data_IF_836088994790
#
_entry.id   IF_836088994790
#
_cell.length_a   1.000
_cell.length_b   1.000
_cell.length_c   1.000
_cell.angle_alpha   90.00
_cell.angle_beta   90.00
_cell.angle_gamma   90.00
#
_symmetry.space_group_name_H-M   'P 1'
#
loop_
_entity.id
_entity.type
_entity.pdbx_description
1 polymer ?
#
# COMPACT_ATOMS: atom_id res chain seq x y z
N UNK A 1 -7.80 7.05 -15.86
CA UNK A 1 -8.28 5.93 -14.91
C UNK A 1 -8.08 6.79 -13.41
N UNK A 2 -9.09 5.94 -12.52
CA UNK A 2 -9.75 6.95 -11.34
C UNK A 2 -8.70 6.44 -10.38
N UNK A 3 -7.95 7.19 -9.29
CA UNK A 3 -7.55 6.50 -8.34
C UNK A 3 -8.07 6.88 -7.23
N UNK A 4 -7.22 6.19 -5.93
CA UNK A 4 -7.72 6.61 -4.49
C UNK A 4 -6.92 7.17 -4.02
N UNK A 5 -6.96 8.76 -3.48
CA UNK A 5 -5.72 9.16 -2.72
C UNK A 5 -6.73 8.77 -1.16
N UNK A 6 -5.47 8.92 -0.38
CA UNK A 6 -5.61 8.14 1.01
C UNK A 6 -4.81 9.63 2.05
N UNK A 7 -5.33 9.90 2.50
CA UNK A 7 -4.74 10.79 3.31
C UNK A 7 -5.75 11.18 4.91
N UNK A 8 -4.64 11.29 5.94
CA UNK A 8 -5.12 11.17 7.44
C UNK A 8 -6.08 12.07 7.50
N UNK A 9 -6.64 13.01 6.90
CA UNK A 9 -7.67 14.07 6.91
C UNK A 9 -9.29 13.88 6.02
N UNK A 10 -9.97 12.34 6.77
CA UNK A 10 -10.77 12.05 5.70
C UNK A 10 -11.01 11.45 5.30
N UNK A 11 -12.03 11.05 4.64
CA UNK A 11 -12.04 9.73 3.65
C UNK A 11 -11.37 9.55 2.49
N UNK A 12 -11.07 8.34 2.02
CA UNK A 12 -10.53 8.05 0.90
C UNK A 12 -11.33 8.78 -0.52
N UNK A 13 -10.48 9.45 -1.57
CA UNK A 13 -10.10 10.58 -2.09
C UNK A 13 -10.53 9.77 -3.48
N UNK A 14 -11.65 9.76 -4.26
CA UNK A 14 -11.54 9.51 -6.07
C UNK A 14 -10.58 10.81 -6.92
N UNK A 15 -9.55 10.41 -7.21
CA UNK A 15 -8.73 11.41 -7.89
C UNK A 15 -7.98 10.46 -9.52
N UNK A 16 -7.65 11.59 -10.36
CA UNK A 16 -6.59 11.00 -11.26
C UNK A 16 -5.15 10.43 -10.97
N UNK A 17 -4.15 10.65 -12.11
CA UNK A 17 -2.83 10.30 -11.96
C UNK A 17 -2.01 11.27 -11.10
N UNK A 18 -0.60 11.20 -10.66
CA UNK A 18 -0.02 11.80 -10.00
C UNK A 18 0.36 12.91 -10.61
N UNK A 19 -0.43 13.80 -11.75
CA UNK A 19 -0.69 14.59 -12.53
C UNK A 19 -1.71 15.56 -12.07
N UNK A 20 -2.75 15.13 -11.46
CA UNK A 20 -3.99 15.98 -10.96
C UNK A 20 -3.50 16.68 -10.51
N UNK A 21 -4.00 18.19 -10.13
CA UNK A 21 -3.70 19.53 -9.41
C UNK A 21 -4.01 19.02 -7.82
N UNK A 22 -5.26 18.27 -7.35
CA UNK A 22 -5.70 17.58 -5.95
C UNK A 22 -4.17 16.82 -5.84
N UNK A 23 -3.74 16.16 -6.22
CA UNK A 23 -2.94 15.10 -6.04
C UNK A 23 -1.27 16.14 -5.47
N UNK A 24 -1.02 16.57 -6.59
CA UNK A 24 0.16 17.51 -6.46
C UNK A 24 -0.12 18.24 -5.17
N UNK A 25 -1.02 19.03 -4.55
CA UNK A 25 -1.39 19.93 -3.97
C UNK A 25 -1.59 19.13 -2.38
N UNK A 26 -1.62 17.81 -1.94
CA UNK A 26 -2.12 16.96 -0.85
C UNK A 26 -0.70 16.96 -0.23
N UNK A 27 -0.77 17.67 0.92
CA UNK A 27 0.42 17.49 1.54
C UNK A 27 0.72 16.25 2.23
N UNK A 28 2.27 15.45 2.50
CA UNK A 28 2.02 14.10 3.33
C UNK A 28 1.52 13.86 4.80
N UNK A 29 1.72 13.13 5.67
CA UNK A 29 1.24 11.75 4.80
C UNK A 29 0.03 11.31 3.65
N UNK A 30 0.32 10.63 2.48
CA UNK A 30 -0.62 10.38 1.91
C UNK A 30 -0.03 9.20 0.86
N UNK A 31 -0.75 8.65 -0.01
CA UNK A 31 -1.01 7.34 -0.35
C UNK A 31 -1.66 7.39 -1.16
N UNK A 32 -1.38 7.28 -2.57
CA UNK A 32 -2.09 6.89 -3.48
C UNK A 32 -2.57 5.98 -4.22
N UNK A 33 -3.49 5.39 -4.58
CA UNK A 33 -3.62 3.18 -4.83
C UNK A 33 -4.46 3.64 -6.39
N UNK A 34 -4.17 2.40 -6.91
CA UNK A 34 -5.05 2.52 -8.21
C UNK A 34 -6.68 1.62 -7.58
N UNK A 35 -7.47 2.26 -8.22
CA UNK A 35 -8.86 2.12 -8.08
C UNK A 35 -8.97 0.63 -8.23
N UNK A 36 -9.85 -0.52 -7.67
CA UNK A 36 -10.10 -1.63 -8.44
C UNK A 36 -11.04 -1.02 -9.49
N UNK A 37 -10.39 -2.04 -10.48
CA UNK A 37 -11.42 -1.73 -12.12
C UNK A 37 -12.56 -2.96 -11.78
N UNK A 38 -13.76 -2.04 -11.59
CA UNK A 38 -14.79 -3.00 -11.14
C UNK A 38 -14.75 -3.81 -12.38
N UNK A 39 -14.68 -5.07 -12.71
CA UNK A 39 -15.17 -5.79 -13.79
C UNK A 39 -16.53 -6.32 -13.76
N UNK A 40 -17.38 -5.27 -14.59
CA UNK A 40 -18.87 -5.18 -14.76
C UNK A 40 -19.32 -4.33 -15.18
N UNK A 41 -19.69 -5.08 -16.45
CA UNK A 41 -20.61 -4.23 -17.99
C UNK A 41 -21.86 -3.58 -17.22
N UNK A 42 -21.76 -2.06 -17.40
CA UNK A 42 -22.37 -1.11 -17.04
C UNK A 42 -23.35 -1.49 -18.40
N UNK A 43 -24.42 -2.30 -17.70
CA UNK A 43 -25.55 -2.10 -18.67
C UNK A 43 -25.89 -0.97 -18.47
N UNK A 44 -26.30 -0.18 -19.68
CA UNK A 44 -27.24 1.14 -19.71
C UNK A 44 -28.54 1.39 -18.95
N UNK A 45 -28.45 1.15 -17.95
CA UNK A 45 -30.13 1.50 -17.14
C UNK A 45 -30.31 1.68 -15.43
N UNK A 46 -29.02 2.21 -14.70
CA UNK A 46 -29.24 2.18 -13.21
C UNK A 46 -28.24 3.83 -12.85
N UNK A 47 -29.06 4.04 -11.77
CA UNK A 47 -29.03 5.47 -11.40
C UNK A 47 -27.37 5.62 -10.97
N UNK A 48 -26.92 6.82 -10.81
CA UNK A 48 -25.64 7.10 -10.41
C UNK A 48 -25.70 6.61 -8.58
N UNK A 49 -24.84 5.45 -8.82
CA UNK A 49 -24.43 4.72 -7.28
C UNK A 49 -23.68 6.21 -6.83
N UNK A 50 -23.68 6.64 -5.33
CA UNK A 50 -23.61 7.58 -4.41
C UNK A 50 -21.94 6.53 -4.56
N UNK A 51 -20.20 7.50 -4.71
CA UNK A 51 -19.60 6.75 -4.48
C UNK A 51 -19.60 6.11 -3.29
N UNK A 52 -19.85 4.81 -2.58
CA UNK A 52 -19.99 4.21 -1.10
C UNK A 52 -18.29 4.62 -0.32
N UNK A 53 -18.91 5.59 1.00
CA UNK A 53 -17.08 5.81 1.02
C UNK A 53 -16.46 4.25 1.52
N UNK A 54 -15.49 4.44 0.46
CA UNK A 54 -14.62 3.22 0.57
C UNK A 54 -13.95 3.11 1.98
N UNK A 55 -13.91 2.15 2.54
CA UNK A 55 -13.08 2.43 3.95
C UNK A 55 -11.43 2.44 3.91
N UNK A 56 -10.89 3.07 4.47
CA UNK A 56 -9.27 3.12 4.84
C UNK A 56 -8.52 2.00 4.58
N UNK A 57 -9.29 0.47 5.38
CA UNK A 57 -9.21 -0.89 5.32
C UNK A 57 -8.75 -1.10 3.95
N UNK A 58 -10.13 -1.14 3.40
CA UNK A 58 -10.29 -1.44 2.19
C UNK A 58 -9.65 -0.64 0.84
N UNK A 59 -9.09 0.45 0.80
CA UNK A 59 -7.97 1.11 -0.01
C UNK A 59 -6.99 0.85 0.21
N UNK A 60 -6.69 0.56 1.43
CA UNK A 60 -5.26 -0.34 1.46
C UNK A 60 -4.65 -1.25 1.53
N UNK A 61 -5.83 -2.16 0.84
CA UNK A 61 -5.53 -3.31 0.13
C UNK A 61 -5.54 -3.58 -1.13
N UNK A 62 -5.85 -2.47 -1.90
CA UNK A 62 -5.43 -2.00 -3.62
C UNK A 62 -3.84 -2.06 -3.74
N UNK A 63 -3.12 -2.13 -5.10
CA UNK A 63 -2.20 -1.82 -5.47
C UNK A 63 -1.43 -0.53 -5.18
N UNK A 64 -0.72 0.30 -4.44
CA UNK A 64 -0.19 1.21 -3.76
C UNK A 64 0.61 1.91 -5.58
N UNK A 65 0.11 3.05 -5.98
CA UNK A 65 1.86 3.87 -6.83
C UNK A 65 2.22 4.36 -6.54
N UNK A 66 2.17 5.31 -5.63
CA UNK A 66 2.97 6.75 -4.66
C UNK A 66 2.53 6.36 -3.60
N UNK A 67 4.16 7.13 -2.27
CA UNK A 67 3.47 7.73 -1.41
C UNK A 67 4.22 8.85 -1.14
N UNK A 68 3.63 9.51 -0.27
CA UNK A 68 4.29 11.30 0.06
C UNK A 68 4.70 11.23 1.34
N UNK A 69 5.39 11.15 2.49
CA UNK A 69 5.71 11.35 3.57
C UNK A 69 5.63 12.91 3.73
N UNK A 70 5.39 13.08 5.64
CA UNK A 70 5.42 14.52 5.92
C UNK A 70 6.21 15.21 5.49
N UNK A 71 6.17 16.62 4.96
CA UNK A 71 7.74 17.22 4.52
C UNK A 71 7.90 17.34 3.13
N UNK A 72 7.88 16.03 2.36
CA UNK A 72 8.36 15.08 1.63
C UNK A 72 7.89 15.76 0.16
N UNK A 73 8.47 15.14 -0.92
CA UNK A 73 8.23 14.92 -2.40
C UNK A 73 7.46 13.58 -2.29
N UNK A 74 6.80 13.80 -3.39
CA UNK A 74 6.26 12.24 -4.01
C UNK A 74 6.56 11.33 -4.49
N UNK A 75 6.97 10.34 -3.74
CA UNK A 75 7.60 8.75 -4.12
C UNK A 75 7.36 7.70 -4.91
N UNK A 76 7.27 7.42 -6.16
CA UNK A 76 6.36 6.55 -6.93
C UNK A 76 7.00 5.59 -6.68
N UNK A 77 6.32 4.30 -6.43
CA UNK A 77 6.73 2.59 -5.93
C UNK A 77 7.04 2.05 -7.22
N UNK A 78 8.40 1.45 -6.51
CA UNK A 78 8.61 0.70 -7.54
C UNK A 78 7.32 -0.70 -7.93
N UNK A 79 7.44 -1.51 -9.44
CA UNK A 79 6.30 -2.16 -9.74
C UNK A 79 6.49 -3.18 -8.93
N UNK A 80 7.52 -4.04 -8.32
CA UNK A 80 7.79 -4.87 -7.57
C UNK A 80 7.23 -5.00 -6.09
N UNK A 81 7.16 -3.36 -5.34
CA UNK A 81 7.16 -3.30 -3.92
C UNK A 81 5.48 -3.20 -4.45
N UNK A 82 4.82 -2.28 -5.23
CA UNK A 82 3.23 -2.20 -5.28
C UNK A 82 2.95 -3.70 -5.07
N UNK A 83 3.19 -4.67 -6.26
CA UNK A 83 2.93 -6.12 -6.35
C UNK A 83 2.64 -6.77 -5.23
N UNK A 84 4.09 -6.77 -4.25
CA UNK A 84 4.28 -7.46 -3.04
C UNK A 84 3.41 -6.73 -1.97
N UNK A 85 2.72 -5.81 -2.02
CA UNK A 85 1.90 -4.84 -0.94
C UNK A 85 0.90 -5.63 -1.75
N UNK A 86 0.35 -5.63 -2.93
CA UNK A 86 -1.49 -6.18 -3.55
C UNK A 86 -1.60 -7.58 -2.86
N UNK A 87 -0.38 -8.30 -3.24
CA UNK A 87 -0.04 -9.40 -2.66
C UNK A 87 -0.10 -10.21 -1.64
N UNK A 88 -0.12 -9.03 -0.55
CA UNK A 88 -0.02 -9.03 1.06
C UNK A 88 -1.37 -9.52 1.64
N UNK A 89 -1.57 -10.83 2.66
CA UNK A 89 -2.94 -10.90 2.88
C UNK A 89 -3.64 -9.88 4.00
N UNK A 90 -4.60 -9.95 4.16
CA UNK A 90 -5.12 -8.80 5.01
C UNK A 90 -4.63 -8.96 6.51
N UNK A 91 -4.35 -9.28 7.29
CA UNK A 91 -4.06 -9.75 8.21
C UNK A 91 -3.04 -9.52 8.03
N UNK A 92 -1.63 -9.71 7.25
CA UNK A 92 -0.58 -9.60 7.55
C UNK A 92 -0.61 -7.97 7.17
N UNK A 93 -1.34 -7.16 5.98
CA UNK A 93 -0.94 -6.02 5.78
C UNK A 93 -1.14 -5.10 7.44
N UNK A 94 -2.42 -5.38 8.30
CA UNK A 94 -2.57 -4.85 9.82
C UNK A 94 -1.29 -5.30 10.08
N UNK A 95 -1.11 -6.04 10.17
CA UNK A 95 0.14 -6.12 11.58
C UNK A 95 1.33 -5.40 11.19
N UNK A 96 1.39 -5.51 10.21
CA UNK A 96 2.92 -4.53 9.50
C UNK A 96 2.87 -3.13 9.24
N UNK A 97 1.43 -2.49 9.22
CA UNK A 97 0.61 -0.90 9.42
C UNK A 97 0.54 -0.59 10.95
N UNK A 98 0.54 -1.99 11.90
CA UNK A 98 0.67 -1.66 13.45
C UNK A 98 1.65 -1.82 13.93
N UNK A 99 2.95 -2.82 13.36
CA UNK A 99 4.09 -2.74 13.47
C UNK A 99 5.05 -3.32 11.88
N UNK A 100 5.65 -2.05 12.11
CA UNK A 100 6.94 -1.81 10.73
C UNK A 100 7.98 -3.11 10.91
N UNK A 101 7.91 -3.77 12.25
CA UNK A 101 9.05 -4.39 12.55
C UNK A 101 8.68 -5.74 12.36
N UNK A 102 7.79 -6.19 12.05
CA UNK A 102 6.88 -7.37 12.47
C UNK A 102 7.39 -8.76 11.73
N UNK A 103 7.65 -9.61 12.09
CA UNK A 103 8.33 -10.51 11.39
C UNK A 103 7.59 -11.58 10.30
N UNK A 104 8.33 -11.91 9.34
CA UNK A 104 6.89 -12.91 9.25
C UNK A 104 7.55 -13.97 8.88
N UNK A 105 6.61 -14.76 8.38
CA UNK A 105 6.68 -16.57 8.53
C UNK A 105 7.44 -16.73 7.01
N UNK A 106 8.08 -17.93 6.82
CA UNK A 106 8.77 -18.53 5.81
C UNK A 106 7.75 -18.64 4.61
N UNK A 107 6.25 -18.70 5.11
CA UNK A 107 5.10 -19.06 4.10
C UNK A 107 5.07 -17.61 3.67
N UNK A 108 4.72 -16.53 4.32
CA UNK A 108 4.19 -15.43 4.06
C UNK A 108 5.22 -15.16 3.01
N UNK A 109 6.65 -15.11 3.38
CA UNK A 109 7.82 -14.34 2.62
C UNK A 109 7.89 -15.31 1.39
N UNK A 110 7.38 -16.42 1.25
CA UNK A 110 7.19 -17.47 -0.17
C UNK A 110 6.16 -16.90 -0.88
N UNK A 111 4.93 -16.63 -0.47
CA UNK A 111 3.84 -16.30 -0.87
C UNK A 111 3.97 -14.82 -1.65
N UNK A 112 4.37 -14.17 -1.24
CA UNK A 112 4.54 -12.36 -1.12
C UNK A 112 5.79 -12.42 -2.71
N UNK A 113 6.78 -13.16 -2.19
CA UNK A 113 7.76 -12.84 -3.06
C UNK A 113 8.12 -13.71 -4.03
N UNK A 114 7.32 -14.61 -4.22
CA UNK A 114 7.56 -15.84 -5.43
C UNK A 114 9.18 -15.92 -4.90
N UNK A 115 9.95 -16.19 -3.69
CA UNK A 115 11.06 -16.40 -3.36
C UNK A 115 12.35 -15.58 -3.61
N UNK A 116 11.94 -14.58 -4.59
CA UNK A 116 13.00 -13.60 -5.04
C UNK A 116 12.75 -12.57 -4.64
N UNK A 117 12.82 -11.49 -3.88
CA UNK A 117 13.01 -10.05 -3.94
C UNK A 117 13.85 -9.61 -2.93
N UNK A 118 14.45 -8.40 -3.41
CA UNK A 118 15.37 -7.62 -2.60
C UNK A 118 14.30 -6.17 -1.63
N UNK A 119 13.33 -6.20 -2.57
CA UNK A 119 11.91 -5.42 -1.79
C UNK A 119 11.32 -5.59 -0.29
N UNK A 120 11.90 -7.12 -0.24
CA UNK A 120 11.31 -7.89 1.36
C UNK A 120 12.74 -8.75 1.30
N UNK A 121 13.73 -8.00 1.87
CA UNK A 121 15.07 -8.88 2.71
C UNK A 121 15.66 -7.84 2.59
N UNK A 122 16.05 -7.68 4.14
CA UNK A 122 17.94 -7.96 3.91
C UNK A 122 18.13 -8.71 5.27
N UNK A 123 18.69 -10.38 5.14
CA UNK A 123 19.23 -10.84 6.03
C UNK A 123 20.38 -10.49 6.68
N UNK A 124 19.93 -9.54 7.89
CA UNK A 124 21.11 -8.73 8.40
C UNK A 124 21.53 -9.13 10.00
N UNK A 125 21.14 -10.81 10.24
CA UNK A 125 21.82 -11.00 11.34
C UNK A 125 22.01 -12.76 10.79
N UNK A 126 23.05 -12.93 9.96
CA UNK A 126 24.04 -13.60 9.88
C UNK A 126 25.02 -14.13 11.91
N UNK A 127 23.79 -14.57 12.29
CA UNK A 127 24.72 -15.56 13.52
C UNK A 127 24.48 -16.81 13.10
N UNK A 128 25.20 -17.85 13.47
CA UNK A 128 25.52 -19.32 12.96
C UNK A 128 24.50 -20.10 14.39
N UNK A 129 22.95 -20.80 13.67
CA UNK A 129 22.29 -21.54 14.59
C UNK A 129 21.09 -20.88 15.00
N UNK A 130 20.18 -20.45 14.25
CA UNK A 130 18.62 -20.42 14.44
C UNK A 130 18.11 -20.09 13.53
N UNK A 131 16.70 -19.72 13.03
CA UNK A 131 15.74 -19.85 11.94
C UNK A 131 16.06 -18.68 11.35
N UNK A 132 15.89 -18.54 9.83
CA UNK A 132 15.78 -17.05 9.23
C UNK A 132 14.74 -15.91 9.52
N UNK A 133 14.88 -14.81 9.85
CA UNK A 133 14.06 -13.64 10.36
C UNK A 133 13.61 -13.09 8.96
N UNK A 134 12.44 -12.93 8.72
CA UNK A 134 12.09 -12.05 7.44
C UNK A 134 11.30 -10.82 7.84
N UNK A 135 11.42 -10.01 7.26
CA UNK A 135 10.71 -8.72 7.41
C UNK A 135 10.52 -7.92 6.50
N UNK A 136 9.76 -7.02 6.19
CA UNK A 136 9.62 -6.13 5.19
C UNK A 136 10.98 -4.84 5.20
N UNK A 137 11.24 -4.45 4.30
CA UNK A 137 12.57 -3.64 3.70
C UNK A 137 12.34 -2.35 2.61
N UNK A 138 13.06 -1.25 2.86
CA UNK A 138 13.19 -0.18 1.40
C UNK A 138 11.21 0.00 1.30
N UNK A 139 10.89 0.10 0.12
CA UNK A 139 10.11 1.13 0.54
C UNK A 139 8.69 0.53 0.50
N UNK A 140 8.64 -0.78 0.68
CA UNK A 140 7.36 -1.32 1.51
C UNK A 140 7.31 -0.92 2.93
N UNK A 141 8.17 -1.13 3.43
CA UNK A 141 8.76 -0.46 4.81
C UNK A 141 7.96 0.92 5.01
N UNK A 142 8.99 1.70 4.08
CA UNK A 142 8.19 2.83 3.93
C UNK A 142 7.16 3.11 3.79
N UNK A 143 6.42 2.45 3.02
CA UNK A 143 5.24 2.81 2.77
C UNK A 143 4.17 2.47 4.26
N UNK A 144 4.39 1.60 4.47
CA UNK A 144 3.68 0.71 5.80
C UNK A 144 3.92 2.14 6.92
N UNK A 145 5.44 2.74 7.29
CA UNK A 145 5.17 3.87 7.60
C UNK A 145 4.47 4.62 7.67
N UNK A 146 4.20 5.37 6.54
CA UNK A 146 3.17 6.36 5.91
C UNK A 146 1.61 6.01 6.10
N UNK A 147 1.13 4.53 5.75
CA UNK A 147 -0.48 4.31 6.26
C UNK A 147 -0.19 4.16 7.43
N UNK A 148 0.52 3.74 8.33
CA UNK A 148 0.45 3.79 9.84
C UNK A 148 0.37 5.61 10.55
N UNK A 149 0.74 6.31 10.04
CA UNK A 149 0.96 7.69 10.53
C UNK A 149 -0.81 8.06 9.89
N UNK A 150 -0.81 8.00 8.90
CA UNK A 150 -2.34 8.25 8.33
C UNK A 150 -3.95 7.58 9.35
N UNK A 151 -3.35 6.23 9.58
CA UNK A 151 -4.46 5.65 10.71
C UNK A 151 -4.68 5.77 12.34
N UNK A 152 -3.34 6.63 12.31
CA UNK A 152 -3.21 7.24 14.06
C UNK A 152 -4.10 8.71 13.83
#
# INVERSE_FOLDING_TARGET
MTNVLLTPQGPPLSVGDMGDLSVAATPGPAVLFASPATSGDVSPGSAPETPEAESTVATASNRPLAYREADADWHELGYEAADHWEGLSPELRDRLIADRTAKLSREEYSVTTSGASASMITSNWTYSGSPRMYRIAGELRELAEVLAEIGD
#
